data_IF_752112736732
#
_entry.id   IF_752112736732
#
_cell.length_a   1.000
_cell.length_b   1.000
_cell.length_c   1.000
_cell.angle_alpha   90.00
_cell.angle_beta   90.00
_cell.angle_gamma   90.00
#
_symmetry.space_group_name_H-M   'P 1'
#
loop_
_entity.id
_entity.type
_entity.pdbx_description
1 polymer ?
#
# COMPACT_ATOMS: atom_id res chain seq x y z
N UNK A 1 7.50 -3.97 -23.35
CA UNK A 1 5.52 -3.96 -23.39
C UNK A 1 5.78 -4.09 -21.65
N UNK A 2 4.98 -3.11 -21.55
CA UNK A 2 4.87 -3.56 -19.73
C UNK A 2 3.06 -3.89 -19.62
N UNK A 3 2.66 -4.95 -19.16
CA UNK A 3 1.42 -5.78 -18.11
C UNK A 3 1.44 -5.36 -16.99
N UNK A 4 -0.04 -4.61 -17.31
CA UNK A 4 -0.57 -3.74 -15.89
C UNK A 4 -1.70 -5.00 -15.46
N UNK A 5 -1.65 -5.28 -14.35
CA UNK A 5 -2.51 -6.27 -13.71
C UNK A 5 -3.43 -5.76 -12.74
N UNK A 6 -4.79 -6.09 -12.64
CA UNK A 6 -5.78 -5.31 -11.33
C UNK A 6 -5.82 -6.97 -10.86
N UNK A 7 -5.68 -6.64 -9.59
CA UNK A 7 -5.77 -7.86 -8.55
C UNK A 7 -6.84 -7.22 -7.70
N UNK A 8 -8.57 -7.93 -7.88
CA UNK A 8 -9.02 -8.07 -6.52
C UNK A 8 -8.63 -9.15 -6.02
N UNK A 9 -8.94 -9.24 -4.40
CA UNK A 9 -8.94 -10.06 -3.64
C UNK A 9 -10.61 -9.86 -3.56
N UNK A 10 -11.16 -11.00 -4.01
CA UNK A 10 -12.30 -11.10 -2.59
C UNK A 10 -12.06 -11.28 -1.30
N UNK A 11 -13.07 -11.24 -0.51
CA UNK A 11 -12.79 -11.03 1.37
C UNK A 11 -12.20 -12.33 1.47
N UNK A 12 -12.46 -13.82 0.58
CA UNK A 12 -11.11 -15.19 0.91
C UNK A 12 -9.58 -14.60 0.74
N UNK A 13 -9.22 -14.30 1.23
CA UNK A 13 -7.76 -14.62 1.25
C UNK A 13 -7.01 -15.56 0.34
N UNK A 14 -7.80 -16.92 0.59
CA UNK A 14 -7.44 -18.01 0.67
C UNK A 14 -7.62 -18.33 -1.29
N UNK A 15 -7.86 -17.51 -2.31
CA UNK A 15 -7.57 -17.76 -3.64
C UNK A 15 -7.02 -16.69 -4.30
N UNK A 16 -6.05 -16.12 -3.65
CA UNK A 16 -5.30 -15.28 -4.28
C UNK A 16 -4.30 -15.56 -5.35
N UNK A 17 -4.64 -14.68 -6.42
CA UNK A 17 -3.73 -15.45 -7.90
C UNK A 17 -2.44 -15.28 -7.69
N UNK A 18 -1.33 -15.98 -7.88
CA UNK A 18 -0.05 -15.79 -7.66
C UNK A 18 0.42 -14.51 -8.27
N UNK A 19 2.02 -14.04 -8.12
CA UNK A 19 2.45 -12.76 -8.76
C UNK A 19 2.80 -13.50 -9.77
N UNK A 20 2.92 -12.48 -11.26
CA UNK A 20 3.15 -13.54 -12.54
C UNK A 20 4.71 -13.34 -12.17
N UNK A 21 5.09 -14.58 -13.41
CA UNK A 21 6.95 -14.63 -13.58
C UNK A 21 7.76 -13.51 -13.28
N UNK A 22 8.45 -13.58 -12.98
CA UNK A 22 9.46 -12.45 -12.50
C UNK A 22 10.00 -11.88 -14.15
N UNK A 23 10.05 -12.32 -15.33
CA UNK A 23 11.00 -11.96 -16.57
C UNK A 23 10.08 -10.88 -17.10
N UNK A 24 8.89 -10.11 -17.06
CA UNK A 24 8.11 -9.01 -17.35
C UNK A 24 8.23 -8.18 -16.63
N UNK A 25 8.28 -6.86 -17.33
CA UNK A 25 8.03 -5.36 -16.42
C UNK A 25 6.43 -5.87 -16.07
N UNK A 26 5.86 -5.59 -14.97
CA UNK A 26 4.38 -6.08 -14.32
C UNK A 26 4.24 -5.02 -13.36
N UNK A 27 2.84 -4.26 -13.66
CA UNK A 27 2.17 -3.77 -12.89
C UNK A 27 1.41 -3.74 -12.08
N UNK A 28 1.12 -3.96 -10.54
CA UNK A 28 0.24 -4.62 -10.23
C UNK A 28 -0.55 -3.52 -9.35
N UNK A 29 -2.05 -3.08 -9.41
CA UNK A 29 -2.53 -1.93 -8.41
C UNK A 29 -3.86 -2.85 -8.02
N UNK A 30 -3.74 -2.29 -6.78
CA UNK A 30 -4.54 -2.91 -5.87
C UNK A 30 -5.30 -2.16 -4.80
N UNK A 31 -6.17 -1.79 -4.02
CA UNK A 31 -7.40 -0.88 -3.85
C UNK A 31 -7.32 -0.86 -2.36
N UNK A 32 -6.76 -1.49 -1.59
CA UNK A 32 -6.95 -2.17 -0.23
C UNK A 32 -5.26 -2.40 0.25
N UNK A 33 -5.06 -1.69 1.59
CA UNK A 33 -4.07 -2.27 2.32
C UNK A 33 -4.31 -3.59 2.63
N UNK A 34 -5.07 -4.42 3.12
CA UNK A 34 -4.57 -5.71 3.33
C UNK A 34 -4.20 -6.66 1.88
N UNK A 35 -4.62 -6.33 0.66
CA UNK A 35 -3.78 -6.55 -0.84
C UNK A 35 -2.87 -6.65 -1.03
N UNK A 36 -2.67 -5.20 -0.57
CA UNK A 36 -0.97 -5.00 -1.20
C UNK A 36 -0.53 -5.48 0.17
N UNK A 37 -0.55 -5.06 1.57
CA UNK A 37 0.06 -6.37 2.66
C UNK A 37 0.42 -7.70 2.46
N UNK A 38 -0.52 -8.65 1.58
CA UNK A 38 -0.68 -9.65 1.23
C UNK A 38 0.02 -9.94 0.00
N UNK A 39 0.36 -8.92 -1.10
CA UNK A 39 0.88 -9.47 -1.44
C UNK A 39 2.54 -8.73 -1.57
N UNK A 40 2.72 -8.07 -1.02
CA UNK A 40 4.16 -7.75 -0.26
C UNK A 40 4.98 -8.95 0.41
N UNK A 41 3.65 -9.29 0.94
CA UNK A 41 4.25 -10.69 1.72
C UNK A 41 4.95 -11.96 0.91
N UNK A 42 4.47 -12.32 -0.43
CA UNK A 42 4.36 -12.86 -1.48
C UNK A 42 5.59 -12.52 -2.26
N UNK A 43 6.40 -11.75 -2.04
CA UNK A 43 7.85 -11.00 -2.96
C UNK A 43 8.65 -12.09 -2.77
N UNK A 44 9.05 -12.94 -3.34
CA UNK A 44 10.31 -14.17 -2.86
C UNK A 44 11.64 -13.76 -3.95
N UNK A 45 10.89 -12.96 -5.50
CA UNK A 45 11.64 -13.45 -6.48
C UNK A 45 12.34 -12.17 -6.43
N UNK A 46 12.38 -10.98 -5.78
CA UNK A 46 13.47 -9.36 -5.81
C UNK A 46 13.98 -9.32 -4.89
N UNK A 47 15.09 -9.59 -5.31
CA UNK A 47 16.36 -9.38 -4.08
C UNK A 47 16.48 -7.98 -3.32
N UNK A 48 16.01 -7.03 -4.49
CA UNK A 48 15.85 -5.55 -4.26
C UNK A 48 14.41 -4.75 -3.87
N UNK A 49 14.19 -4.22 -2.93
CA UNK A 49 13.17 -3.42 -2.94
C UNK A 49 12.87 -2.03 -2.34
N UNK A 50 12.34 -1.50 -3.36
CA UNK A 50 12.21 -0.09 -2.98
C UNK A 50 11.05 0.20 -2.37
N UNK A 51 10.49 0.82 -1.81
CA UNK A 51 9.48 0.95 -0.71
C UNK A 51 8.88 2.52 -0.45
N UNK A 52 8.06 3.11 -1.57
CA UNK A 52 7.68 4.50 -1.48
C UNK A 52 6.56 4.24 -0.39
N UNK A 53 6.97 5.39 1.13
CA UNK A 53 5.66 5.81 1.96
C UNK A 53 5.79 4.06 2.98
N UNK A 54 6.77 4.02 3.34
CA UNK A 54 6.45 3.13 4.32
C UNK A 54 6.00 3.60 5.91
N UNK A 55 5.89 4.25 6.24
CA UNK A 55 4.79 4.40 7.12
C UNK A 55 5.40 4.26 8.38
N UNK A 56 4.31 3.68 9.11
CA UNK A 56 4.67 3.19 10.57
C UNK A 56 5.48 1.78 10.25
N UNK A 57 6.15 1.08 9.06
CA UNK A 57 6.48 -0.13 8.92
C UNK A 57 6.42 -1.37 8.82
N UNK A 58 4.84 -1.74 8.87
CA UNK A 58 3.99 -2.61 8.83
C UNK A 58 4.07 -3.45 7.68
N UNK A 59 3.77 -2.84 6.45
CA UNK A 59 4.53 -3.27 5.32
C UNK A 59 5.97 -3.80 5.15
N UNK A 60 6.85 -3.25 5.90
CA UNK A 60 8.42 -2.96 5.50
C UNK A 60 7.96 -4.60 6.42
N UNK A 61 7.31 -4.72 7.54
CA UNK A 61 7.88 -5.59 8.46
C UNK A 61 7.95 -6.70 7.44
N UNK A 62 6.74 -7.33 6.92
CA UNK A 62 6.46 -8.08 5.65
C UNK A 62 7.62 -8.83 4.33
N UNK A 63 7.65 -7.56 4.03
CA UNK A 63 9.02 -7.37 3.13
C UNK A 63 9.81 -8.18 3.93
N UNK A 64 10.89 -7.55 5.24
CA UNK A 64 11.74 -7.65 5.70
C UNK A 64 11.88 -9.40 6.35
N UNK A 65 10.73 -9.90 6.70
CA UNK A 65 10.84 -11.17 6.79
C UNK A 65 11.01 -12.35 5.90
N UNK A 66 10.72 -11.50 4.85
CA UNK A 66 11.58 -12.83 3.57
C UNK A 66 12.57 -12.66 3.13
N UNK A 67 13.46 -14.11 3.05
CA UNK A 67 14.51 -14.27 2.92
C UNK A 67 15.68 -13.90 1.96
N UNK A 68 14.00 -13.46 0.51
CA UNK A 68 15.18 -13.11 -0.62
C UNK A 68 15.84 -11.81 -0.70
N UNK A 69 15.12 -10.80 0.19
CA UNK A 69 15.81 -9.44 0.41
C UNK A 69 16.84 -9.45 1.09
N UNK A 70 17.53 -8.71 -0.06
CA UNK A 70 19.15 -8.79 0.29
C UNK A 70 19.24 -7.11 0.86
N UNK A 71 18.35 -6.25 -0.42
CA UNK A 71 18.59 -5.02 -0.05
C UNK A 71 17.55 -3.97 -0.39
N UNK A 72 17.01 -3.29 0.84
CA UNK A 72 15.70 -2.28 0.92
C UNK A 72 16.40 -1.43 1.00
N UNK A 73 15.21 -0.44 0.56
CA UNK A 73 15.02 1.50 0.59
C UNK A 73 13.68 1.58 0.79
N UNK A 74 13.65 2.27 2.14
CA UNK A 74 12.14 2.96 2.29
C UNK A 74 12.63 4.14 1.92
N UNK A 75 11.70 5.18 1.02
CA UNK A 75 11.91 6.19 1.12
C UNK A 75 10.46 7.16 1.72
N UNK A 76 10.91 7.69 2.65
CA UNK A 76 9.99 8.66 3.32
C UNK A 76 10.32 9.79 3.42
N UNK A 77 8.78 10.41 3.76
CA UNK A 77 8.36 11.98 3.78
C UNK A 77 8.64 12.81 4.62
N UNK A 78 7.86 12.02 6.01
CA UNK A 78 7.98 12.78 7.51
C UNK A 78 8.97 12.50 8.43
N UNK A 79 10.01 13.25 8.51
CA UNK A 79 11.21 13.11 9.38
C UNK A 79 11.09 12.17 11.06
N UNK A 80 9.63 12.77 11.37
CA UNK A 80 9.41 11.49 12.76
C UNK A 80 9.28 10.18 11.95
N UNK A 81 8.48 9.88 11.17
CA UNK A 81 8.46 8.60 10.72
C UNK A 81 9.82 7.82 10.52
N UNK A 82 10.27 8.63 9.63
CA UNK A 82 11.92 8.25 9.61
C UNK A 82 12.85 8.10 10.75
N UNK A 83 12.60 8.90 11.85
CA UNK A 83 13.21 8.54 12.71
C UNK A 83 12.70 7.05 13.28
N UNK A 84 11.26 7.31 13.28
CA UNK A 84 10.82 5.61 14.13
C UNK A 84 11.08 4.88 13.12
N UNK A 85 11.07 4.65 11.96
CA UNK A 85 11.58 3.35 11.21
C UNK A 85 12.97 3.36 11.60
N UNK A 86 13.63 3.83 11.47
CA UNK A 86 15.18 3.96 11.36
C UNK A 86 15.06 3.32 12.96
N UNK A 87 14.70 3.92 13.93
CA UNK A 87 14.26 3.01 15.22
C UNK A 87 14.25 1.56 15.50
N UNK A 88 13.63 1.48 14.39
CA UNK A 88 12.53 -0.03 14.65
C UNK A 88 12.98 -1.07 13.59
N UNK A 89 13.83 -0.42 12.95
CA UNK A 89 15.05 -1.53 11.90
C UNK A 89 16.18 -1.27 11.67
N UNK A 90 16.78 -0.42 12.38
CA UNK A 90 18.29 0.12 12.18
C UNK A 90 19.00 -0.62 13.77
N UNK A 91 18.42 -0.82 14.99
CA UNK A 91 19.08 -0.97 15.91
C UNK A 91 19.65 -2.07 16.24
N UNK A 92 18.94 -3.50 15.85
CA UNK A 92 19.67 -4.19 16.36
C UNK A 92 18.92 -5.36 15.05
N UNK A 93 19.26 -5.45 13.67
CA UNK A 93 19.23 -6.55 13.39
C UNK A 93 19.95 -7.87 13.95
N UNK A 94 19.25 -8.63 14.48
CA UNK A 94 19.09 -10.35 13.81
C UNK A 94 18.28 -10.02 12.72
N UNK A 95 19.15 -9.96 11.72
CA UNK A 95 18.98 -9.84 10.20
C UNK A 95 18.89 -11.11 10.37
N UNK A 96 17.87 -11.51 9.21
CA UNK A 96 17.96 -12.85 8.51
C UNK A 96 19.54 -13.04 7.62
N UNK A 97 20.42 -13.90 7.65
CA UNK A 97 21.70 -13.88 6.80
C UNK A 97 22.04 -12.90 5.51
N UNK A 98 20.69 -13.24 5.04
CA UNK A 98 20.65 -12.58 3.76
C UNK A 98 20.51 -11.26 3.47
N UNK A 99 19.77 -10.45 4.60
CA UNK A 99 19.74 -9.18 4.37
C UNK A 99 20.80 -8.30 4.32
N UNK A 100 21.29 -7.88 3.84
CA UNK A 100 22.65 -6.86 3.31
C UNK A 100 22.57 -6.29 3.86
N UNK A 101 21.45 -4.98 3.19
CA UNK A 101 21.69 -3.48 3.79
C UNK A 101 20.03 -3.76 4.19
N UNK A 102 19.44 -2.24 4.90
CA UNK A 102 17.98 -2.13 5.45
C UNK A 102 18.58 -0.13 5.36
N UNK A 103 18.02 0.53 4.66
CA UNK A 103 17.70 2.03 4.71
C UNK A 103 17.10 2.92 4.66
N UNK A 104 16.69 3.63 5.36
CA UNK A 104 15.43 4.89 5.39
C UNK A 104 16.06 5.79 4.77
N UNK A 105 15.34 6.90 4.09
CA UNK A 105 16.16 7.78 3.21
C UNK A 105 14.24 8.82 3.33
N UNK A 106 14.55 10.22 3.20
CA UNK A 106 14.10 11.65 3.54
C UNK A 106 13.60 11.47 1.94
N UNK A 107 13.06 11.17 0.87
CA UNK A 107 12.89 11.32 -0.53
C UNK A 107 11.53 11.70 -0.45
N UNK A 108 10.86 12.65 -1.04
CA UNK A 108 9.47 13.03 -1.69
C UNK A 108 9.75 12.49 -3.09
N UNK A 109 9.50 11.08 -3.53
CA UNK A 109 9.50 10.47 -5.06
C UNK A 109 8.73 10.97 -5.77
N UNK A 110 7.24 11.52 -5.22
CA UNK A 110 6.20 12.07 -5.90
C UNK A 110 6.32 13.35 -6.53
N UNK A 111 6.79 14.40 -5.51
CA UNK A 111 7.88 15.55 -6.35
C UNK A 111 8.50 15.81 -6.92
N UNK A 112 9.31 14.93 -6.62
CA UNK A 112 10.46 14.68 -7.29
C UNK A 112 10.88 13.53 -7.96
N UNK A 113 10.36 13.41 -9.19
CA UNK A 113 10.74 11.85 -9.56
C UNK A 113 12.35 11.43 -10.52
N UNK A 114 12.87 12.59 -10.69
CA UNK A 114 14.18 12.67 -11.03
C UNK A 114 14.85 12.13 -9.98
N UNK A 115 14.73 11.79 -9.19
CA UNK A 115 15.33 11.41 -7.61
C UNK A 115 15.14 9.86 -8.12
N UNK A 116 14.72 9.05 -9.04
CA UNK A 116 14.27 8.10 -9.35
C UNK A 116 15.73 7.32 -9.13
N UNK A 117 16.73 7.62 -10.92
CA UNK A 117 18.09 6.85 -10.26
C UNK A 117 18.99 7.12 -9.02
N UNK A 118 18.93 8.13 -8.70
CA UNK A 118 19.73 8.37 -7.22
C UNK A 118 19.25 7.37 -6.60
N UNK A 119 17.93 6.94 -6.01
CA UNK A 119 16.99 5.63 -5.26
C UNK A 119 17.83 4.72 -5.13
N UNK A 120 17.95 3.99 -6.61
CA UNK A 120 18.54 2.98 -7.18
C UNK A 120 19.77 2.81 -6.77
N UNK A 121 21.09 3.62 -6.79
CA UNK A 121 21.95 3.48 -6.33
C UNK A 121 22.43 3.33 -4.81
N UNK A 122 21.39 3.54 -4.23
CA UNK A 122 21.47 3.49 -2.82
C UNK A 122 20.86 1.95 -2.25
N UNK A 123 20.07 0.98 -3.45
CA UNK A 123 20.83 -0.14 -2.95
C UNK A 123 21.95 -0.73 -3.20
N UNK A 124 22.71 -0.60 -4.07
CA UNK A 124 24.20 -0.72 -3.85
C UNK A 124 24.97 0.07 -4.19
N UNK A 125 25.13 1.13 -3.38
CA UNK A 125 26.02 2.44 -2.92
C UNK A 125 27.84 2.15 -3.46
N UNK A 126 28.03 0.84 -3.52
CA UNK A 126 29.79 0.42 -4.07
C UNK A 126 30.09 -0.22 -4.93
N UNK A 127 28.95 -0.70 -5.67
CA UNK A 127 29.10 -1.75 -6.73
C UNK A 127 28.05 -1.01 -8.39
N UNK A 128 27.95 -1.28 -8.91
CA UNK A 128 26.92 -1.27 -10.62
C UNK A 128 25.57 -1.37 -9.88
N UNK A 129 24.37 -0.32 -10.31
CA UNK A 129 23.40 -0.32 -10.01
C UNK A 129 22.91 -1.98 -10.19
N UNK A 130 21.68 -2.52 -9.29
CA UNK A 130 21.04 -3.82 -9.95
C UNK A 130 20.39 -4.01 -11.00
N UNK A 131 20.59 -4.87 -11.96
CA UNK A 131 19.61 -4.93 -13.00
C UNK A 131 17.65 -4.78 -12.63
N UNK A 132 17.48 -3.71 -13.74
CA UNK A 132 16.44 -3.32 -13.46
C UNK A 132 14.95 -4.57 -13.07
N UNK A 133 15.21 -5.18 -14.02
CA UNK A 133 14.66 -6.86 -13.63
C UNK A 133 14.83 -7.65 -12.58
N UNK A 134 15.93 -7.58 -11.71
CA UNK A 134 15.78 -7.82 -10.38
C UNK A 134 15.39 -6.51 -9.03
N UNK A 135 14.60 -6.10 -9.78
CA UNK A 135 14.42 -4.48 -8.46
C UNK A 135 12.77 -5.04 -8.59
N UNK A 136 12.18 -4.98 -7.10
CA UNK A 136 10.64 -4.21 -6.82
C UNK A 136 10.27 -2.87 -6.49
N UNK A 137 9.08 -2.35 -7.03
CA UNK A 137 8.84 -0.98 -5.91
C UNK A 137 7.48 -1.12 -5.28
N UNK A 138 7.35 -0.74 -4.07
CA UNK A 138 6.59 -0.97 -3.72
C UNK A 138 5.83 0.04 -3.16
N UNK A 139 4.40 0.69 -3.84
CA UNK A 139 4.40 1.78 -3.87
C UNK A 139 2.68 2.48 -3.17
N UNK A 140 2.93 2.76 -1.59
CA UNK A 140 2.22 2.89 -0.44
C UNK A 140 2.15 4.43 -0.23
N UNK A 141 1.93 5.11 -1.14
CA UNK A 141 2.16 6.92 -0.65
C UNK A 141 0.48 7.26 -0.28
N UNK A 142 0.43 7.25 0.58
CA UNK A 142 -0.83 7.52 1.41
C UNK A 142 -2.41 7.59 0.81
N UNK A 143 -3.10 6.23 1.66
CA UNK A 143 -4.07 5.78 1.24
C UNK A 143 -5.35 6.91 0.55
N UNK A 144 -4.92 8.29 0.29
CA UNK A 144 -6.31 9.02 -0.26
C UNK A 144 -5.85 9.93 -1.28
N UNK A 145 -4.65 9.55 -1.64
CA UNK A 145 -4.16 10.69 -2.91
C UNK A 145 -5.02 10.02 -3.94
N UNK A 146 -4.92 11.24 -4.86
CA UNK A 146 -5.76 10.77 -6.29
C UNK A 146 -5.01 10.58 -7.38
N UNK A 147 -5.49 9.57 -7.91
CA UNK A 147 -4.76 8.89 -9.05
C UNK A 147 -3.96 9.93 -9.90
N UNK A 148 -4.87 10.84 -10.38
CA UNK A 148 -3.87 12.02 -11.02
C UNK A 148 -2.32 12.33 -10.25
N UNK A 149 -1.84 11.76 -8.97
CA UNK A 149 -0.79 12.07 -8.74
C UNK A 149 0.00 10.77 -8.23
N UNK A 150 -0.73 10.18 -8.31
CA UNK A 150 0.14 8.14 -8.34
C UNK A 150 0.66 7.65 -9.79
N UNK A 151 -0.58 8.02 -10.95
CA UNK A 151 -0.33 8.16 -12.25
C UNK A 151 1.58 8.30 -12.95
N UNK A 152 1.33 9.91 -12.49
CA UNK A 152 2.93 10.19 -13.18
C UNK A 152 4.13 9.56 -12.72
N UNK A 153 4.08 9.23 -11.22
CA UNK A 153 4.71 8.15 -10.45
C UNK A 153 4.74 7.03 -11.27
N UNK A 154 4.17 5.97 -11.39
CA UNK A 154 4.32 4.75 -11.87
C UNK A 154 4.87 5.10 -13.51
N UNK A 155 4.43 5.60 -14.27
CA UNK A 155 4.84 5.71 -15.46
C UNK A 155 6.07 6.38 -15.16
N UNK A 156 6.87 7.35 -14.23
CA UNK A 156 8.06 7.93 -14.36
C UNK A 156 9.15 6.48 -13.69
N UNK A 157 8.42 5.84 -12.72
CA UNK A 157 9.29 4.43 -12.41
C UNK A 157 9.80 3.62 -13.77
N UNK A 158 8.55 3.13 -14.52
CA UNK A 158 8.45 2.30 -15.64
C UNK A 158 9.42 2.63 -16.82
N UNK A 159 9.58 4.11 -16.76
CA UNK A 159 10.29 4.84 -17.60
C UNK A 159 11.69 4.89 -17.38
N UNK A 160 11.79 4.85 -16.79
CA UNK A 160 13.48 6.11 -15.81
C UNK A 160 14.21 4.51 -15.43
N UNK A 161 13.07 3.22 -14.48
CA UNK A 161 13.76 2.28 -14.14
C UNK A 161 13.59 1.04 -14.77
N UNK A 162 12.21 1.10 -15.44
CA UNK A 162 11.56 -0.30 -15.83
C UNK A 162 11.95 -1.28 -14.83
N UNK A 163 11.55 -1.31 -13.71
CA UNK A 163 11.47 -2.46 -12.38
C UNK A 163 11.24 -4.14 -13.14
N UNK A 164 11.23 -5.02 -12.36
CA UNK A 164 10.54 -6.39 -12.68
C UNK A 164 9.15 -5.83 -11.72
N UNK A 165 8.78 -5.78 -11.24
CA UNK A 165 7.28 -5.41 -10.92
C UNK A 165 7.36 -3.85 -10.09
N UNK A 166 5.92 -3.38 -10.19
CA UNK A 166 5.69 -1.94 -9.62
C UNK A 166 4.46 -2.53 -9.11
N UNK A 167 4.33 -2.84 -8.11
CA UNK A 167 2.91 -3.01 -6.78
C UNK A 167 2.40 -1.77 -6.12
N UNK A 168 1.14 -1.40 -6.32
CA UNK A 168 0.46 -0.43 -6.47
C UNK A 168 -0.50 -0.11 -5.10
N UNK A 169 -0.60 0.30 -4.23
CA UNK A 169 -2.16 0.56 -3.97
C UNK A 169 -2.57 2.28 -3.93
N UNK A 170 -3.53 1.86 -4.51
CA UNK A 170 -4.23 3.10 -4.72
C UNK A 170 -6.02 2.81 -5.09
N UNK A 171 -6.79 3.13 -4.59
CA UNK A 171 -8.51 2.90 -4.58
C UNK A 171 -8.49 2.98 -5.95
N UNK A 172 -8.73 5.01 -5.92
CA UNK A 172 -9.09 5.71 -7.02
C UNK A 172 -8.56 5.09 -8.43
N UNK A 173 -7.26 4.69 -8.31
CA UNK A 173 -6.47 4.27 -9.91
C UNK A 173 -7.11 2.96 -10.57
N UNK A 174 -7.45 2.28 -9.46
CA UNK A 174 -7.33 0.88 -9.36
C UNK A 174 -9.24 1.06 -10.30
N UNK A 175 -10.38 1.95 -9.74
CA UNK A 175 -11.55 1.65 -9.65
C UNK A 175 -11.62 2.58 -11.32
N UNK A 176 -10.66 3.24 -11.51
CA UNK A 176 -11.04 4.17 -12.61
C UNK A 176 -10.34 3.34 -14.22
N UNK A 177 -9.31 2.51 -13.52
CA UNK A 177 -8.59 1.39 -14.59
C UNK A 177 -9.86 -0.08 -14.67
N UNK A 178 -10.46 -0.37 -13.41
CA UNK A 178 -11.75 -1.40 -13.64
C UNK A 178 -12.82 -0.65 -14.91
N UNK A 179 -13.15 0.30 -14.38
CA UNK A 179 -14.66 1.17 -15.23
C UNK A 179 -14.02 0.86 -16.41
N UNK A 180 -12.77 1.59 -16.84
CA UNK A 180 -12.33 1.33 -18.50
C UNK A 180 -12.54 0.14 -19.15
N UNK A 181 -11.56 -0.57 -18.71
CA UNK A 181 -11.77 -2.55 -19.06
C UNK A 181 -13.53 -2.59 -19.23
N UNK A 182 -13.99 -2.51 -18.21
CA UNK A 182 -15.70 -3.24 -18.44
C UNK A 182 -16.18 -2.20 -19.51
N UNK A 183 -15.87 -0.99 -19.66
CA UNK A 183 -16.36 -0.39 -20.93
C UNK A 183 -15.83 -0.65 -22.20
N UNK A 184 -14.79 -0.92 -22.61
CA UNK A 184 -14.14 -1.70 -23.44
C UNK A 184 -14.51 -2.81 -23.67
N UNK A 185 -15.18 -4.12 -22.85
CA UNK A 185 -15.82 -5.40 -23.11
C UNK A 185 -17.14 -5.15 -23.60
N UNK A 186 -17.34 -4.04 -23.78
CA UNK A 186 -19.02 -3.34 -24.13
C UNK A 186 -19.52 -2.95 -25.59
N UNK A 187 -18.09 -2.54 -25.71
CA UNK A 187 -18.04 -1.71 -27.23
C UNK A 187 -16.99 -2.43 -28.12
N UNK A 188 -17.27 -3.55 -28.78
CA UNK A 188 -16.11 -4.30 -29.83
C UNK A 188 -16.86 -3.63 -31.28
N UNK A 189 -17.04 -3.16 -31.91
CA UNK A 189 -16.96 -2.46 -33.67
C UNK A 189 -15.71 -2.44 -33.55
N UNK A 190 -14.38 -2.70 -34.25
CA UNK A 190 -13.33 -1.94 -34.97
C UNK A 190 -12.75 -1.28 -34.12
N UNK A 191 -11.19 -2.07 -34.61
CA UNK A 191 -9.78 -1.22 -34.96
C UNK A 191 -8.81 -0.69 -33.99
N UNK A 192 -8.14 -1.68 -33.38
CA UNK A 192 -6.11 -1.59 -33.64
C UNK A 192 -5.68 -0.26 -32.60
N UNK A 193 -5.27 -0.80 -31.56
CA UNK A 193 -3.74 -1.04 -31.01
C UNK A 193 -3.47 -1.56 -29.99
N UNK A 194 -2.35 -2.51 -30.33
CA UNK A 194 -1.94 -4.25 -29.55
C UNK A 194 -1.41 -3.68 -28.17
N UNK A 195 -2.48 -3.36 -27.22
CA UNK A 195 -2.09 -4.35 -25.91
C UNK A 195 -2.14 -5.67 -25.28
N UNK A 196 -1.18 -6.45 -25.60
CA UNK A 196 -1.09 -7.84 -25.40
C UNK A 196 -1.68 -8.45 -24.51
N UNK A 197 -2.87 -8.10 -23.51
CA UNK A 197 -3.42 -8.51 -22.36
C UNK A 197 -3.25 -9.85 -22.34
N UNK A 198 -2.89 -10.64 -21.70
CA UNK A 198 -2.88 -11.95 -21.50
C UNK A 198 -4.34 -12.50 -20.18
N UNK A 199 -5.59 -12.09 -20.52
CA UNK A 199 -6.30 -12.42 -19.68
C UNK A 199 -6.55 -13.66 -19.02
N UNK A 200 -6.96 -13.81 -17.38
CA UNK A 200 -6.98 -15.13 -17.14
C UNK A 200 -8.71 -14.60 -16.50
N UNK A 201 -9.92 -15.44 -17.05
CA UNK A 201 -11.12 -14.80 -16.97
C UNK A 201 -11.19 -15.31 -15.51
N UNK A 202 -11.24 -14.63 -14.99
CA UNK A 202 -12.16 -14.31 -13.53
C UNK A 202 -13.49 -13.46 -13.88
N UNK A 203 -14.33 -13.71 -13.59
CA UNK A 203 -15.64 -12.94 -14.13
C UNK A 203 -15.74 -11.83 -12.76
N UNK A 204 -15.06 -10.75 -13.15
CA UNK A 204 -15.38 -9.30 -12.73
C UNK A 204 -16.59 -9.06 -12.08
N UNK A 205 -16.64 -8.95 -10.72
CA UNK A 205 -18.41 -9.25 -9.97
C UNK A 205 -18.38 -7.83 -10.63
N UNK A 206 -19.79 -6.89 -10.83
CA UNK A 206 -20.01 -5.80 -11.23
C UNK A 206 -19.43 -4.69 -10.35
N UNK A 207 -18.55 -3.71 -10.27
CA UNK A 207 -17.70 -2.70 -9.63
C UNK A 207 -19.43 -2.28 -8.53
N UNK A 208 -19.22 -2.31 -6.86
CA UNK A 208 -19.86 -2.03 -5.82
C UNK A 208 -20.37 -0.74 -6.51
N UNK A 209 -21.61 -0.48 -6.45
CA UNK A 209 -22.07 0.87 -6.53
C UNK A 209 -21.11 1.87 -5.72
N UNK A 210 -20.99 3.08 -6.43
CA UNK A 210 -19.91 4.20 -5.49
C UNK A 210 -19.90 4.29 -3.89
N UNK A 211 -19.24 3.50 -3.58
CA UNK A 211 -19.74 3.48 -2.28
C UNK A 211 -19.27 4.87 -1.31
N UNK A 212 -20.71 5.70 -1.24
CA UNK A 212 -21.30 6.70 -0.26
C UNK A 212 -20.35 6.51 0.26
N UNK A 213 -19.44 7.78 0.48
CA UNK A 213 -18.20 8.05 1.53
C UNK A 213 -18.67 7.16 2.42
N UNK A 214 -17.94 5.92 3.29
CA UNK A 214 -17.81 5.09 3.92
C UNK A 214 -18.90 5.37 5.24
N UNK A 215 -20.22 4.95 5.25
CA UNK A 215 -21.51 5.12 5.64
C UNK A 215 -21.15 5.59 6.97
N UNK A 216 -20.69 6.46 7.49
CA UNK A 216 -20.43 6.93 8.67
C UNK A 216 -20.45 5.62 9.66
N UNK A 217 -19.26 5.22 10.26
CA UNK A 217 -19.79 3.73 10.87
C UNK A 217 -21.02 3.98 12.10
N UNK A 218 -22.39 3.85 11.90
CA UNK A 218 -23.03 3.92 12.56
C UNK A 218 -22.49 3.71 14.44
N UNK A 219 -22.59 4.27 15.43
CA UNK A 219 -21.81 4.28 16.68
C UNK A 219 -22.52 2.71 17.31
N UNK A 220 -23.88 2.81 16.96
CA UNK A 220 -24.54 1.65 17.65
C UNK A 220 -23.71 0.01 17.04
N UNK A 221 -23.79 0.20 15.78
CA UNK A 221 -23.10 -1.17 15.15
C UNK A 221 -21.74 -1.53 15.70
N UNK A 222 -20.96 -0.57 16.26
CA UNK A 222 -19.85 -1.22 16.73
C UNK A 222 -20.17 -1.60 18.18
N UNK A 223 -19.08 -2.94 18.22
CA UNK A 223 -18.95 -3.66 19.51
C UNK A 223 -18.49 -2.77 20.45
N UNK A 224 -19.34 -2.84 21.92
CA UNK A 224 -18.82 -2.48 22.63
C UNK A 224 -17.34 -2.76 23.73
N UNK A 225 -16.53 -1.58 22.99
CA UNK A 225 -15.02 -1.91 23.95
C UNK A 225 -14.77 -1.31 25.17
N UNK A 226 -13.93 -1.90 26.38
CA UNK A 226 -13.93 -1.59 27.34
C UNK A 226 -11.95 -1.26 27.77
N UNK A 227 -11.93 0.15 28.29
CA UNK A 227 -10.63 0.25 28.57
C UNK A 227 -10.01 -0.55 29.57
N UNK A 228 -8.27 -0.37 29.78
CA UNK A 228 -7.78 -1.57 30.72
C UNK A 228 -8.55 -1.39 32.16
N UNK A 229 -8.95 -0.44 32.34
CA UNK A 229 -10.34 -0.11 33.89
C UNK A 229 -11.17 -0.56 33.94
N UNK A 230 -11.87 -1.28 32.52
CA UNK A 230 -13.22 -1.80 32.50
C UNK A 230 -14.11 -1.10 32.55
N UNK A 231 -13.52 0.32 32.22
CA UNK A 231 -14.75 1.68 31.57
C UNK A 231 -15.31 1.43 30.27
N UNK A 232 -16.15 1.41 29.59
CA UNK A 232 -16.37 1.57 28.48
C UNK A 232 -15.89 2.21 27.79
N UNK A 233 -15.41 2.37 26.20
CA UNK A 233 -15.44 3.46 25.09
C UNK A 233 -16.41 3.60 24.70
N UNK A 234 -16.71 5.52 24.54
CA UNK A 234 -17.55 6.07 23.73
C UNK A 234 -17.67 6.15 22.21
N UNK A 235 -18.31 5.28 21.92
CA UNK A 235 -18.97 4.69 20.62
C UNK A 235 -19.59 6.12 20.32
N UNK A 236 -20.35 6.79 20.42
CA UNK A 236 -20.91 7.99 19.93
C UNK A 236 -19.58 9.52 19.92
N UNK A 237 -18.37 9.64 20.49
CA UNK A 237 -17.31 10.66 20.85
C UNK A 237 -16.91 9.72 19.69
N UNK A 238 -16.51 8.66 19.79
CA UNK A 238 -15.61 7.88 18.39
C UNK A 238 -16.04 8.18 16.88
N UNK A 239 -17.70 7.72 16.75
CA UNK A 239 -17.77 7.59 15.14
C UNK A 239 -19.07 8.96 15.01
N UNK A 240 -19.04 9.82 15.50
CA UNK A 240 -20.04 10.73 15.06
C UNK A 240 -19.05 12.21 15.73
N UNK A 241 -20.10 13.53 15.22
CA UNK A 241 -19.04 14.66 15.05
C UNK A 241 -19.41 15.12 17.09
N UNK A 242 -20.01 14.80 17.71
CA UNK A 242 -20.06 14.95 19.09
C UNK A 242 -20.99 13.79 19.66
N UNK A 243 -20.21 13.90 21.00
CA UNK A 243 -20.97 12.42 21.94
C UNK A 243 -22.71 13.44 22.55
N UNK A 244 -23.62 13.22 22.62
CA UNK A 244 -24.62 14.34 23.05
C UNK A 244 -25.00 14.15 24.83
N UNK A 245 -24.19 13.45 25.03
CA UNK A 245 -23.88 13.13 26.86
C UNK A 245 -23.37 14.18 27.54
N UNK A 246 -22.47 14.54 26.41
CA UNK A 246 -21.47 15.73 26.97
C UNK A 246 -19.98 15.27 27.94
N UNK A 247 -19.93 16.28 28.97
CA UNK A 247 -19.45 15.90 30.54
C UNK A 247 -19.82 14.69 31.14
N UNK A 248 -21.46 14.72 31.34
CA UNK A 248 -22.02 13.79 31.75
C UNK A 248 -21.89 12.11 31.32
N UNK A 249 -21.06 11.78 30.34
CA UNK A 249 -20.89 10.69 29.46
C UNK A 249 -20.17 9.77 30.48
N UNK A 250 -20.84 8.89 31.12
CA UNK A 250 -19.74 7.65 31.94
C UNK A 250 -18.70 7.08 30.98
N UNK A 251 -18.91 7.63 29.63
CA UNK A 251 -17.72 6.38 29.21
C UNK A 251 -16.28 7.28 28.50
N UNK A 252 -15.43 6.60 28.62
CA UNK A 252 -14.05 7.34 27.91
C UNK A 252 -14.08 7.77 26.25
N UNK A 253 -13.94 9.29 26.63
CA UNK A 253 -13.83 10.07 25.81
C UNK A 253 -12.23 10.17 24.98
N UNK A 254 -11.60 9.97 26.00
CA UNK A 254 -9.58 9.88 25.68
C UNK A 254 -9.21 8.85 24.93
N UNK A 255 -10.14 8.16 24.70
CA UNK A 255 -9.73 6.92 24.17
C UNK A 255 -9.88 6.31 22.59
N UNK A 256 -9.44 6.26 21.80
CA UNK A 256 -9.67 5.68 20.47
C UNK A 256 -10.89 4.10 20.77
N UNK A 257 -11.84 4.32 19.82
CA UNK A 257 -12.47 2.86 19.76
C UNK A 257 -12.04 1.78 18.74
N UNK A 258 -11.12 2.70 18.12
CA UNK A 258 -10.95 1.44 16.59
C UNK A 258 -9.24 0.96 17.70
N UNK A 259 -8.02 1.57 18.27
CA UNK A 259 -6.76 1.08 18.45
C UNK A 259 -6.98 0.94 19.73
N UNK A 260 -7.67 1.69 20.86
CA UNK A 260 -7.50 1.93 22.00
C UNK A 260 -6.45 2.79 22.44
N UNK A 261 -6.00 3.72 21.73
CA UNK A 261 -4.82 4.49 21.88
C UNK A 261 -5.02 6.02 22.36
N UNK A 262 -4.62 6.86 22.97
CA UNK A 262 -5.07 8.36 23.52
C UNK A 262 -4.82 9.46 22.86
N UNK A 263 -5.99 10.70 22.49
CA UNK A 263 -5.05 11.56 21.77
C UNK A 263 -5.93 11.64 20.69
N UNK A 264 -6.77 10.40 19.78
CA UNK A 264 -7.71 10.34 18.91
C UNK A 264 -8.91 10.09 18.70
N UNK A 265 -9.56 9.99 17.84
CA UNK A 265 -10.93 9.29 17.29
C UNK A 265 -11.00 7.83 16.46
N UNK A 266 -11.52 7.37 16.70
CA UNK A 266 -11.54 5.99 15.94
C UNK A 266 -11.75 7.08 14.18
N UNK A 267 -12.86 7.94 14.21
CA UNK A 267 -12.87 8.30 12.95
C UNK A 267 -11.54 9.02 12.01
N UNK A 268 -10.81 9.26 13.36
CA UNK A 268 -9.97 9.99 12.73
C UNK A 268 -8.22 8.80 12.61
N UNK A 269 -8.30 7.89 13.34
CA UNK A 269 -8.07 6.72 12.96
C UNK A 269 -7.18 5.53 11.81
N UNK A 270 -8.43 5.94 10.71
CA UNK A 270 -8.88 4.80 9.46
C UNK A 270 -8.91 5.84 8.62
#
# INVERSE_FOLDING_TARGET
>A
MSTIWLLHASNNISHATPLPPSNTHTIVIVPETDNFRYLASQITTFPHIIELGPSTGETTSLILANSSTTNYVGCEVGKEMLQHLRSRFLPHTQSPPSLQSVRFEEINVVNNPNLLPHILTLLQPSSLPPAPSSVAFMVDIGGSEPASKVLPLIFSISERVSPGLILVKNRELYWQLAKTRASSSSSSSSSSSSLSSSSLDGEIPAPPPPQKFKKRLHPLKQPLRLASDGTPICRFWNYSDKCKKGDDCEFKHNLCHYCGGEGHRAIDCI
#
